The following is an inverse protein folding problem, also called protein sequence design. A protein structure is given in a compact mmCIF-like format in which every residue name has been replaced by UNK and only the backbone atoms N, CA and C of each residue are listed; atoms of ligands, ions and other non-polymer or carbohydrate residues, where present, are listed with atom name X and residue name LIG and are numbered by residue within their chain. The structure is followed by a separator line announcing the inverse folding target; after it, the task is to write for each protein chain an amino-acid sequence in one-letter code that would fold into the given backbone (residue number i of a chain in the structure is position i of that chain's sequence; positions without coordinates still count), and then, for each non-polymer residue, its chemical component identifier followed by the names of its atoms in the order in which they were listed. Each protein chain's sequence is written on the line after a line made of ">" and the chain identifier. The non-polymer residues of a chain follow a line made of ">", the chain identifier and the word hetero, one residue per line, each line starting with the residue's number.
data_IF_240058179857
#
_entry.id   IF_240058179857
#
_cell.length_a   1.000
_cell.length_b   1.000
_cell.length_c   1.000
_cell.angle_alpha   90.00
_cell.angle_beta   90.00
_cell.angle_gamma   90.00
#
_symmetry.space_group_name_H-M   'P 1'
#
loop_
_entity.id
_entity.type
_entity.pdbx_description
1 polymer ?
#
# COMPACT_ATOMS: atom_id res chain seq x y z
N UNK A 1 47.55 7.01 -5.48
CA UNK A 1 46.50 6.38 -5.66
C UNK A 1 45.71 6.47 -4.33
N UNK A 2 44.94 7.07 -3.61
CA UNK A 2 44.39 6.94 -2.59
C UNK A 2 42.66 6.86 -2.95
N UNK A 3 42.59 5.41 -2.75
CA UNK A 3 41.19 5.06 -2.32
C UNK A 3 40.62 5.42 -1.33
N UNK A 4 39.56 6.80 -1.68
CA UNK A 4 38.70 7.05 -0.41
C UNK A 4 37.47 6.30 0.01
N UNK A 5 37.40 5.54 1.14
CA UNK A 5 36.19 4.93 1.38
C UNK A 5 35.31 5.84 1.59
N UNK A 6 34.31 5.67 0.50
CA UNK A 6 33.30 6.43 1.45
C UNK A 6 32.70 6.68 2.96
N UNK A 7 32.26 7.66 3.38
CA UNK A 7 31.86 7.43 4.72
C UNK A 7 30.15 6.94 4.99
N UNK A 8 30.55 5.69 5.65
CA UNK A 8 28.77 4.80 6.10
C UNK A 8 28.37 5.47 7.07
N UNK A 9 27.63 6.72 6.31
CA UNK A 9 27.13 7.20 7.66
C UNK A 9 25.56 6.03 8.12
N UNK A 10 25.28 6.05 9.20
CA UNK A 10 24.36 5.25 9.71
C UNK A 10 22.98 5.67 8.83
N UNK A 11 22.55 5.03 8.20
CA UNK A 11 20.74 5.45 7.42
C UNK A 11 19.98 5.54 8.45
N UNK A 12 19.41 6.69 8.98
CA UNK A 12 18.41 6.79 10.01
C UNK A 12 17.44 5.60 9.82
N UNK A 13 16.89 4.76 10.83
CA UNK A 13 15.71 3.84 10.61
C UNK A 13 14.56 4.19 10.14
N UNK A 14 14.95 4.09 8.62
CA UNK A 14 13.41 4.58 7.95
C UNK A 14 11.77 3.37 8.48
N UNK A 15 10.96 4.32 9.35
CA UNK A 15 10.29 3.57 9.95
C UNK A 15 9.44 3.41 8.87
N UNK A 16 8.98 2.06 7.99
CA UNK A 16 8.44 1.61 7.71
C UNK A 16 6.92 1.39 7.53
N UNK A 17 5.93 2.37 7.65
CA UNK A 17 4.67 2.28 8.00
C UNK A 17 4.28 1.85 6.81
N UNK A 18 3.10 0.70 6.65
CA UNK A 18 2.53 -0.46 6.54
C UNK A 18 1.25 0.65 5.73
N UNK A 19 0.84 -0.59 4.88
CA UNK A 19 -1.10 0.34 4.72
C UNK A 19 -1.68 -0.47 5.59
N UNK A 20 -1.67 -1.28 6.72
CA UNK A 20 -2.37 -1.38 7.85
C UNK A 20 -2.40 -0.37 8.83
N UNK A 21 -1.99 0.43 8.65
CA UNK A 21 -1.53 1.55 9.35
C UNK A 21 -2.35 2.92 9.10
N UNK A 22 -2.95 3.03 8.30
CA UNK A 22 -3.54 4.10 7.70
C UNK A 22 -4.84 4.16 8.37
N UNK A 23 -5.82 5.01 8.42
CA UNK A 23 -7.24 5.35 8.79
C UNK A 23 -7.78 4.37 7.50
N UNK A 24 -9.20 3.79 7.97
CA UNK A 24 -10.43 2.79 6.71
C UNK A 24 -10.56 3.55 5.98
N UNK A 25 -10.78 5.41 6.39
CA UNK A 25 -11.24 6.11 4.91
C UNK A 25 -10.27 6.53 4.56
N UNK A 26 -9.18 6.31 4.14
CA UNK A 26 -8.13 6.96 3.87
C UNK A 26 -8.04 5.54 2.41
N UNK A 27 -8.10 4.12 3.16
CA UNK A 27 -7.74 3.18 2.34
C UNK A 27 -8.88 3.03 1.19
N UNK A 28 -10.06 3.20 1.42
CA UNK A 28 -11.37 3.50 1.06
C UNK A 28 -11.40 4.52 -0.34
N UNK A 29 -10.96 5.29 0.10
CA UNK A 29 -10.51 6.41 -0.62
C UNK A 29 -9.88 6.29 -1.98
N UNK A 30 -8.45 5.80 -1.60
CA UNK A 30 -7.13 4.92 -2.44
C UNK A 30 -7.56 3.90 -3.41
N UNK A 31 -8.61 2.79 -2.95
CA UNK A 31 -9.23 1.78 -3.36
C UNK A 31 -10.46 2.11 -4.35
N UNK A 32 -11.15 3.20 -3.96
CA UNK A 32 -11.98 3.57 -4.71
C UNK A 32 -11.52 4.15 -6.51
N UNK A 33 -9.95 4.58 -6.47
CA UNK A 33 -9.50 5.01 -7.40
C UNK A 33 -8.63 4.04 -8.15
N UNK A 34 -8.30 3.00 -7.24
CA UNK A 34 -7.34 1.97 -8.07
C UNK A 34 -8.11 0.96 -8.46
N UNK A 35 -9.45 0.47 -7.64
CA UNK A 35 -10.32 -0.39 -8.32
C UNK A 35 -11.19 -0.41 -9.55
N UNK A 36 -10.66 0.70 -10.93
CA UNK A 36 -11.34 0.63 -11.52
C UNK A 36 -11.55 -0.23 -12.84
N UNK A 37 -10.86 -1.23 -12.69
CA UNK A 37 -10.54 -2.52 -13.71
C UNK A 37 -11.22 -3.71 -13.20
N UNK A 38 -13.06 -3.29 -12.92
CA UNK A 38 -14.09 -4.76 -13.13
C UNK A 38 -13.35 -5.95 -12.34
N UNK A 39 -12.87 -5.14 -11.06
CA UNK A 39 -12.81 -5.63 -9.58
C UNK A 39 -11.36 -6.90 -9.46
N UNK A 40 -10.36 -6.35 -10.80
CA UNK A 40 -9.08 -7.52 -10.32
C UNK A 40 -8.62 -7.02 -9.32
N UNK A 41 -7.94 -5.03 -9.22
CA UNK A 41 -7.46 -4.93 -8.39
C UNK A 41 -7.97 -4.77 -7.00
N UNK A 42 -9.20 -5.03 -6.52
CA UNK A 42 -10.05 -5.24 -5.39
C UNK A 42 -9.59 -6.79 -4.90
N UNK A 43 -9.97 -7.63 -6.19
CA UNK A 43 -9.63 -9.26 -5.46
C UNK A 43 -7.98 -9.31 -5.20
N UNK A 44 -7.50 -8.92 -5.80
CA UNK A 44 -5.70 -8.85 -5.68
C UNK A 44 -5.39 -7.93 -4.24
N UNK A 45 -5.80 -7.20 -3.60
CA UNK A 45 -5.81 -6.75 -2.44
C UNK A 45 -6.94 -7.21 -2.05
N UNK A 46 -7.82 -7.96 -1.96
CA UNK A 46 -8.39 -8.71 -0.91
C UNK A 46 -7.17 -10.33 -0.15
N UNK A 47 -6.37 -10.20 -1.25
CA UNK A 47 -5.70 -11.61 -0.86
C UNK A 47 -4.39 -10.85 -0.13
N UNK A 48 -4.08 -9.79 0.42
CA UNK A 48 -2.90 -8.77 1.05
C UNK A 48 -2.92 -9.00 2.24
N UNK A 49 -4.17 -8.78 3.09
CA UNK A 49 -4.17 -8.87 4.24
C UNK A 49 -6.15 -9.08 5.22
N UNK A 50 -6.41 -9.53 6.37
CA UNK A 50 -7.63 -9.59 6.86
C UNK A 50 -8.52 -8.19 6.65
N UNK A 51 -7.45 -6.88 6.76
CA UNK A 51 -7.75 -5.70 7.34
C UNK A 51 -8.31 -5.38 5.84
N UNK A 52 -7.24 -5.67 5.12
CA UNK A 52 -7.66 -4.83 3.67
C UNK A 52 -8.51 -5.63 2.42
N UNK A 53 -8.47 -6.91 3.03
CA UNK A 53 -9.85 -7.52 2.43
C UNK A 53 -11.16 -6.96 3.02
N UNK A 54 -11.15 -6.85 3.86
CA UNK A 54 -12.44 -5.85 4.38
C UNK A 54 -12.71 -4.50 3.94
N UNK A 55 -11.66 -3.34 3.56
CA UNK A 55 -11.59 -2.41 3.02
C UNK A 55 -12.11 -2.53 1.58
N UNK A 56 -11.38 -3.39 0.96
CA UNK A 56 -11.49 -3.49 -0.70
C UNK A 56 -13.01 -4.10 -1.37
N UNK A 57 -13.08 -5.24 -0.36
CA UNK A 57 -14.73 -5.64 -0.55
C UNK A 57 -15.63 -4.75 -0.69
N UNK A 58 -15.68 -3.25 0.13
CA UNK A 58 -16.31 -2.17 -0.33
C UNK A 58 -16.63 -1.58 -1.74
N UNK A 59 -15.24 -2.04 -2.13
CA UNK A 59 -15.32 -1.37 -3.50
C UNK A 59 -14.83 -2.18 -4.79
N UNK A 60 -15.10 -3.30 -4.62
CA UNK A 60 -14.37 -4.36 -5.41
C UNK A 60 -15.28 -4.51 -6.72
N UNK A 61 -16.40 -4.07 -6.72
CA UNK A 61 -17.72 -3.71 -7.99
C UNK A 61 -17.69 -2.22 -8.63
N UNK A 62 -16.51 -1.21 -8.01
CA UNK A 62 -16.68 -0.12 -8.60
C UNK A 62 -16.33 -0.30 -10.12
N UNK A 63 -17.05 -0.62 -11.09
CA UNK A 63 -17.03 0.07 -12.00
C UNK A 63 -17.64 1.04 -12.65
N UNK A 64 -16.48 2.25 -13.04
CA UNK A 64 -17.35 4.06 -13.87
C UNK A 64 -17.26 3.36 -15.26
#
# INVERSE_FOLDING_TARGET
>A
MLIGASPTYPTPPHQRKTLGHLPTEVLEQIFLQACTDGGYTGCSLSAVSRRIRAVSHTVRFHSI
#
